data_IF_706324473031
#
_entry.id   IF_706324473031
#
_cell.length_a   1.000
_cell.length_b   1.000
_cell.length_c   1.000
_cell.angle_alpha   90.00
_cell.angle_beta   90.00
_cell.angle_gamma   90.00
#
_symmetry.space_group_name_H-M   'P 1'
#
loop_
_entity.id
_entity.type
_entity.pdbx_description
1 polymer ?
#
# COMPACT_ATOMS: atom_id res chain seq x y z
N UNK A 1 5.89 -14.39 24.01
CA UNK A 1 6.16 -13.66 23.01
C UNK A 1 6.29 -12.19 23.33
N UNK A 2 7.37 -11.23 23.38
CA UNK A 2 7.42 -10.02 23.54
C UNK A 2 6.27 -9.11 23.11
N UNK A 3 5.94 -8.03 23.49
CA UNK A 3 4.95 -7.01 23.25
C UNK A 3 4.92 -6.65 21.91
N UNK A 4 6.23 -5.93 21.96
CA UNK A 4 6.56 -5.48 20.38
C UNK A 4 7.05 -6.87 19.48
N UNK A 5 7.46 -7.57 19.60
CA UNK A 5 7.44 -8.64 18.65
C UNK A 5 5.90 -9.43 17.83
N UNK A 6 5.08 -9.42 18.64
CA UNK A 6 3.70 -9.59 18.51
C UNK A 6 2.97 -8.81 17.70
N UNK A 7 3.41 -7.44 18.01
CA UNK A 7 2.86 -6.34 17.11
C UNK A 7 3.59 -6.65 15.87
N UNK A 8 4.93 -6.36 15.56
CA UNK A 8 5.99 -6.30 14.64
C UNK A 8 5.63 -7.95 13.74
N UNK A 9 5.09 -8.95 13.89
CA UNK A 9 4.42 -9.79 13.52
C UNK A 9 2.97 -9.63 12.59
N UNK A 10 2.34 -9.39 13.56
CA UNK A 10 0.64 -9.10 13.34
C UNK A 10 0.57 -8.19 11.84
N UNK A 11 1.15 -6.69 12.81
CA UNK A 11 1.97 -5.60 11.10
C UNK A 11 2.06 -6.24 9.83
N UNK A 12 3.42 -7.20 10.47
CA UNK A 12 4.04 -7.95 8.72
C UNK A 12 3.11 -8.87 8.27
N UNK A 13 2.49 -9.38 8.86
CA UNK A 13 1.55 -10.71 8.23
C UNK A 13 0.00 -9.44 7.34
N UNK A 14 -0.27 -8.71 7.71
CA UNK A 14 -1.55 -7.79 7.37
C UNK A 14 -1.04 -7.14 5.93
N UNK A 15 0.38 -6.31 6.54
CA UNK A 15 0.77 -5.70 5.36
C UNK A 15 1.27 -6.38 4.04
N UNK A 16 1.52 -8.02 4.27
CA UNK A 16 2.33 -8.87 3.39
C UNK A 16 1.55 -9.11 2.52
N UNK A 17 -0.70 -9.14 2.44
CA UNK A 17 -1.19 -8.72 1.50
C UNK A 17 -0.80 -8.42 0.57
N UNK A 18 -0.62 -8.72 -0.51
CA UNK A 18 -0.58 -8.01 -1.81
C UNK A 18 -2.13 -7.12 -2.03
N UNK A 19 -1.63 -5.89 -1.92
CA UNK A 19 -2.92 -4.80 -2.31
C UNK A 19 -2.27 -3.68 -3.16
N UNK A 20 -2.82 -2.87 -3.69
CA UNK A 20 -2.48 -1.67 -4.36
C UNK A 20 -1.51 -1.41 -4.19
N UNK A 21 -1.56 -0.62 -2.97
CA UNK A 21 -0.13 -0.10 -2.91
C UNK A 21 1.46 -0.72 -2.96
N UNK A 22 0.91 -2.00 -2.49
CA UNK A 22 2.58 -2.83 -2.59
C UNK A 22 2.72 -3.29 -3.84
N UNK A 23 2.18 -3.34 -5.04
CA UNK A 23 2.08 -3.25 -5.74
C UNK A 23 2.62 -1.88 -6.77
N UNK A 24 2.35 -0.38 -6.24
CA UNK A 24 2.63 0.38 -7.16
C UNK A 24 3.75 0.90 -6.51
N UNK A 25 4.31 -0.14 -4.80
CA UNK A 25 5.76 0.83 -4.40
C UNK A 25 6.77 -0.23 -5.32
N UNK A 26 6.33 -1.47 -5.49
CA UNK A 26 7.35 -2.40 -6.10
C UNK A 26 7.48 -1.92 -7.74
N UNK A 27 6.58 -1.41 -8.08
CA UNK A 27 6.49 -0.54 -9.68
C UNK A 27 7.61 0.13 -9.64
N UNK A 28 7.83 1.26 -8.37
CA UNK A 28 8.58 2.34 -8.20
C UNK A 28 9.96 1.81 -8.33
N UNK A 29 10.08 1.11 -7.24
CA UNK A 29 11.40 0.28 -6.75
C UNK A 29 11.87 -0.38 -8.27
N UNK A 30 11.12 -0.49 -9.03
CA UNK A 30 11.66 -1.29 -10.67
C UNK A 30 12.54 -0.68 -11.24
N UNK A 31 11.69 0.96 -11.35
CA UNK A 31 11.67 1.66 -12.06
C UNK A 31 13.36 2.69 -11.93
N UNK A 32 13.09 2.25 -10.52
CA UNK A 32 14.39 3.07 -9.32
C UNK A 32 13.89 4.70 -9.46
N UNK A 33 12.61 5.11 -9.28
CA UNK A 33 12.09 6.56 -9.27
C UNK A 33 10.87 6.97 -8.04
N UNK A 34 11.54 7.69 -7.26
CA UNK A 34 11.34 8.02 -5.90
C UNK A 34 11.24 7.34 -4.96
N UNK A 35 12.23 6.41 -5.00
CA UNK A 35 11.86 5.17 -4.32
C UNK A 35 11.80 5.27 -2.72
N UNK A 36 13.07 5.96 -1.89
CA UNK A 36 12.65 6.65 -0.70
C UNK A 36 11.39 7.54 -0.28
N UNK A 37 11.65 8.34 -1.00
CA UNK A 37 10.09 8.99 -0.57
C UNK A 37 8.94 8.00 -0.68
N UNK A 38 8.56 7.46 -1.87
CA UNK A 38 7.21 6.58 -1.43
C UNK A 38 7.60 5.44 -0.49
N UNK A 39 8.12 4.68 -0.46
CA UNK A 39 8.33 3.86 1.04
C UNK A 39 8.26 4.53 2.20
N UNK A 40 9.18 6.17 2.33
CA UNK A 40 8.55 6.58 3.44
C UNK A 40 7.04 7.24 3.90
N UNK A 41 6.29 7.81 2.41
CA UNK A 41 5.37 8.16 2.82
C UNK A 41 4.30 6.98 3.20
N UNK A 42 4.12 5.35 2.00
CA UNK A 42 3.55 4.45 2.70
C UNK A 42 3.70 4.14 4.31
N UNK A 43 5.08 4.20 5.06
CA UNK A 43 5.34 3.49 6.41
C UNK A 43 4.75 4.94 7.19
N UNK A 44 5.05 6.05 7.29
CA UNK A 44 4.49 6.90 8.00
C UNK A 44 3.15 7.25 7.89
N UNK A 45 2.19 6.77 6.88
CA UNK A 45 0.51 6.92 6.61
C UNK A 45 0.49 5.88 7.86
N UNK A 46 1.09 4.61 7.80
CA UNK A 46 0.72 3.46 8.56
C UNK A 46 0.99 3.60 9.81
N UNK A 47 2.52 4.28 10.37
CA UNK A 47 2.13 4.75 11.27
C UNK A 47 1.05 5.79 11.77
N UNK A 48 0.83 6.83 11.43
CA UNK A 48 -0.06 7.34 11.93
C UNK A 48 -1.05 6.34 11.79
N UNK A 49 -1.76 5.37 11.29
CA UNK A 49 -3.28 4.92 11.10
C UNK A 49 -3.08 3.96 12.39
N UNK A 50 -1.75 3.39 12.45
CA UNK A 50 -1.48 2.12 13.56
C UNK A 50 -1.73 3.47 14.84
N UNK A 51 -1.26 4.33 14.87
CA UNK A 51 -1.27 5.32 16.11
C UNK A 51 -2.48 5.68 16.68
N UNK A 52 -3.09 6.34 15.75
CA UNK A 52 -4.73 6.16 15.67
C UNK A 52 -6.03 5.22 16.42
N UNK A 53 -5.43 4.03 15.75
CA UNK A 53 -6.18 2.59 15.81
C UNK A 53 -5.78 1.95 17.31
N UNK A 54 -4.59 2.07 17.90
CA UNK A 54 -3.89 2.02 19.31
C UNK A 54 -4.79 3.21 20.56
N UNK A 55 -4.75 4.39 19.85
CA UNK A 55 -5.42 5.25 20.81
C UNK A 55 -6.95 5.27 20.88
N UNK A 56 -7.24 4.46 20.29
CA UNK A 56 -8.92 4.26 20.38
C UNK A 56 -9.62 4.79 19.55
N UNK A 57 -9.25 5.05 18.14
CA UNK A 57 -9.93 5.84 17.41
C UNK A 57 -10.92 4.81 16.53
N UNK A 58 -10.69 3.79 16.98
CA UNK A 58 -11.33 2.88 15.96
C UNK A 58 -13.16 2.62 16.11
N UNK A 59 -13.24 3.28 17.57
CA UNK A 59 -14.55 3.31 18.31
C UNK A 59 -15.35 5.04 17.39
N UNK A 60 -14.96 5.61 17.22
CA UNK A 60 -14.85 7.05 16.72
C UNK A 60 -15.26 6.53 14.75
N UNK A 61 -14.24 5.98 14.05
CA UNK A 61 -15.10 5.11 13.18
C UNK A 61 -16.08 4.33 12.86
N UNK A 62 -16.30 3.80 13.61
CA UNK A 62 -17.51 2.76 13.63
C UNK A 62 -18.59 3.29 14.34
N UNK A 63 -18.80 5.00 14.60
CA UNK A 63 -19.99 5.63 14.94
C UNK A 63 -20.24 6.56 13.35
N UNK A 64 -19.15 6.72 12.62
CA UNK A 64 -19.53 7.44 11.49
C UNK A 64 -19.26 6.40 9.93
N UNK A 65 -20.47 5.78 9.91
CA UNK A 65 -20.33 4.93 8.59
C UNK A 65 -20.19 5.90 7.33
N UNK A 66 -20.84 7.15 7.44
CA UNK A 66 -20.60 7.94 6.05
C UNK A 66 -19.03 7.63 5.43
N UNK A 67 -18.21 7.89 6.87
CA UNK A 67 -16.63 7.57 5.76
C UNK A 67 -16.24 6.59 5.79
N UNK A 68 -16.75 5.37 5.71
CA UNK A 68 -16.78 4.10 5.15
C UNK A 68 -17.15 4.19 3.76
N UNK A 69 -18.22 4.88 3.58
CA UNK A 69 -19.08 4.90 2.34
C UNK A 69 -18.31 6.00 1.53
N UNK A 70 -17.66 6.88 1.96
CA UNK A 70 -17.05 8.12 1.01
C UNK A 70 -15.73 7.26 0.45
N UNK A 71 -15.03 7.14 1.50
CA UNK A 71 -13.80 5.81 1.20
C UNK A 71 -13.87 4.99 0.27
N UNK A 72 -14.88 3.82 0.47
CA UNK A 72 -15.11 3.08 -0.33
C UNK A 72 -15.69 3.48 -1.72
N UNK A 73 -16.51 4.31 -1.78
CA UNK A 73 -16.78 4.56 -2.96
C UNK A 73 -15.70 5.15 -4.13
N UNK A 74 -15.38 6.21 -3.09
CA UNK A 74 -13.94 6.91 -4.16
C UNK A 74 -12.84 6.51 -4.24
N UNK A 75 -12.48 4.99 -3.41
CA UNK A 75 -11.35 4.16 -3.49
C UNK A 75 -11.93 3.08 -4.22
N UNK A 76 -12.70 2.99 -4.61
CA UNK A 76 -13.43 2.06 -6.11
C UNK A 76 -13.29 2.78 -7.01
N UNK A 77 -13.88 3.54 -7.48
CA UNK A 77 -13.72 4.79 -8.71
C UNK A 77 -12.12 5.21 -9.18
N UNK A 78 -11.12 5.57 -7.45
CA UNK A 78 -9.98 5.92 -8.28
C UNK A 78 -9.22 3.90 -8.48
N UNK A 79 -9.89 3.07 -8.24
CA UNK A 79 -8.64 1.81 -8.35
C UNK A 79 -8.89 1.48 -9.87
N UNK A 80 -10.73 1.41 -10.29
CA UNK A 80 -11.22 1.14 -11.17
C UNK A 80 -10.49 2.06 -12.61
N UNK A 81 -10.20 3.20 -12.19
CA UNK A 81 -9.65 4.01 -12.76
C UNK A 81 -8.08 3.69 -13.25
N UNK A 82 -7.44 3.21 -12.34
CA UNK A 82 -5.79 2.65 -12.44
C UNK A 82 -5.53 1.49 -12.66
N UNK A 83 -6.60 0.50 -13.00
CA UNK A 83 -6.60 -0.35 -13.03
C UNK A 83 -7.24 -0.56 -14.71
N UNK A 84 -7.87 0.36 -15.50
CA UNK A 84 -7.92 0.88 -16.61
C UNK A 84 -6.83 1.39 -17.37
N UNK A 85 -6.21 1.84 -16.29
CA UNK A 85 -4.72 2.46 -16.93
C UNK A 85 -3.37 1.98 -17.06
N UNK A 86 -3.66 0.77 -16.14
CA UNK A 86 -3.00 -0.78 -16.18
C UNK A 86 -3.04 -1.74 -17.47
N UNK A 87 -3.80 -1.58 -17.69
CA UNK A 87 -4.13 -2.78 -18.85
C UNK A 87 -4.11 -1.85 -20.06
N UNK A 88 -4.51 -0.85 -20.14
CA UNK A 88 -4.28 0.13 -21.35
C UNK A 88 -2.54 0.36 -21.29
N UNK A 89 -1.76 0.74 -20.21
CA UNK A 89 -0.54 0.19 -20.41
C UNK A 89 0.22 -1.24 -20.92
N UNK A 90 -0.21 -2.02 -20.25
CA UNK A 90 -0.27 -3.63 -20.45
C UNK A 90 -0.28 -3.90 -22.24
N UNK A 91 -1.11 -3.40 -22.45
CA UNK A 91 -1.42 -3.66 -24.34
C UNK A 91 -0.75 -2.58 -25.05
N UNK A 92 -0.98 -1.24 -24.78
CA UNK A 92 -0.34 -0.32 -25.78
C UNK A 92 1.34 -0.17 -25.72
N UNK A 93 1.91 -0.18 -24.81
CA UNK A 93 3.12 -0.23 -24.35
C UNK A 93 4.10 -1.13 -24.97
N UNK A 94 4.88 -0.73 -25.94
CA UNK A 94 6.13 -1.70 -27.11
C UNK A 94 7.47 -1.57 -26.57
N UNK A 95 7.39 -0.58 -25.21
CA UNK A 95 8.89 -0.47 -24.69
C UNK A 95 9.35 -1.35 -23.83
N UNK A 96 10.33 -1.98 -23.43
CA UNK A 96 10.89 -2.51 -22.39
C UNK A 96 11.24 -1.11 -22.10
N UNK A 97 12.05 -1.26 -19.86
CA UNK A 97 13.06 -0.18 -19.63
C UNK A 97 14.35 0.34 -20.62
N UNK A 98 13.49 1.31 -21.49
CA UNK A 98 14.67 1.82 -22.10
C UNK A 98 14.76 3.17 -21.11
N UNK A 99 15.66 3.65 -20.21
CA UNK A 99 16.19 4.28 -19.57
C UNK A 99 16.36 5.38 -19.86
N UNK A 100 15.94 5.54 -20.79
CA UNK A 100 16.21 7.10 -21.72
C UNK A 100 14.83 7.45 -22.33
N UNK A 101 13.74 7.23 -22.32
CA UNK A 101 12.76 7.98 -22.52
C UNK A 101 10.86 7.42 -22.02
N UNK A 102 11.16 7.19 -20.98
CA UNK A 102 10.33 7.50 -19.90
C UNK A 102 9.93 8.79 -19.07
N UNK A 103 9.13 9.44 -19.22
CA UNK A 103 8.82 10.87 -18.87
C UNK A 103 8.72 10.58 -17.10
N UNK A 104 9.49 11.17 -16.77
CA UNK A 104 9.99 11.14 -15.23
C UNK A 104 8.77 11.43 -14.69
N UNK A 105 8.30 9.95 -14.32
CA UNK A 105 6.67 10.38 -13.55
C UNK A 105 7.42 12.05 -12.41
N UNK A 106 6.87 13.07 -11.96
CA UNK A 106 6.60 13.92 -11.35
C UNK A 106 6.38 13.28 -10.24
N UNK A 107 7.19 13.79 -9.08
CA UNK A 107 7.28 13.57 -7.66
C UNK A 107 5.87 13.55 -7.05
N UNK A 108 5.56 15.07 -7.11
CA UNK A 108 4.25 15.34 -6.90
C UNK A 108 2.85 14.20 -7.26
N UNK A 109 3.08 13.85 -8.57
CA UNK A 109 2.33 12.59 -9.24
C UNK A 109 2.44 11.30 -8.25
N UNK A 110 3.59 10.73 -8.41
CA UNK A 110 4.16 9.12 -7.43
C UNK A 110 3.09 9.61 -5.96
N UNK A 111 3.93 10.71 -4.93
CA UNK A 111 3.17 11.14 -3.56
C UNK A 111 1.82 11.28 -3.93
N UNK A 112 1.02 11.95 -4.74
CA UNK A 112 -0.23 11.53 -5.01
C UNK A 112 -1.08 10.56 -4.93
N UNK A 113 -0.62 9.43 -6.10
CA UNK A 113 -0.95 8.73 -6.16
C UNK A 113 -0.67 7.43 -5.03
N UNK A 114 0.66 7.59 -4.28
CA UNK A 114 0.35 6.92 -3.03
C UNK A 114 -0.43 6.75 -1.99
N UNK A 115 -0.33 8.40 -1.66
CA UNK A 115 -1.50 8.83 -0.93
C UNK A 115 -2.89 8.24 -1.55
N UNK A 116 -3.37 8.36 -2.38
CA UNK A 116 -4.81 8.10 -2.78
C UNK A 116 -4.73 6.54 -2.85
N UNK A 117 -3.85 5.61 -2.98
CA UNK A 117 -3.88 4.30 -2.98
C UNK A 117 -3.89 3.93 -1.32
N UNK A 118 -3.63 4.88 -0.27
CA UNK A 118 -3.59 4.61 0.81
C UNK A 118 -5.21 4.66 1.74
N UNK A 119 -5.42 6.21 1.69
CA UNK A 119 -5.91 6.47 1.85
C UNK A 119 -7.27 6.82 1.70
N UNK A 120 -7.62 6.45 0.23
CA UNK A 120 -8.54 5.86 0.00
C UNK A 120 -9.19 4.31 -0.08
N UNK A 121 -8.49 3.78 0.55
CA UNK A 121 -8.82 2.56 0.36
C UNK A 121 -9.19 1.90 1.90
N UNK A 122 -10.56 1.60 2.22
CA UNK A 122 -11.15 1.38 3.53
C UNK A 122 -10.45 0.08 3.81
N UNK A 123 -9.55 -0.90 3.51
CA UNK A 123 -9.38 -2.19 3.86
C UNK A 123 -7.66 -1.65 5.45
N UNK A 124 -7.53 -0.74 4.62
CA UNK A 124 -6.11 -0.32 5.42
C UNK A 124 -6.82 0.46 6.65
N UNK A 125 -7.98 1.23 6.72
CA UNK A 125 -8.67 1.12 8.39
C UNK A 125 -8.98 0.04 8.99
N UNK A 126 -9.59 -0.73 8.07
CA UNK A 126 -10.10 -2.15 8.63
C UNK A 126 -8.76 -2.78 9.50
N UNK A 127 -8.01 -2.56 9.06
CA UNK A 127 -6.49 -3.14 9.24
C UNK A 127 -5.86 -2.39 10.49
N UNK A 128 -5.28 -1.63 9.95
CA UNK A 128 -4.57 -0.60 10.86
C UNK A 128 -5.42 0.37 12.45
N UNK A 129 -6.38 0.39 11.96
CA UNK A 129 -7.03 0.98 13.11
C UNK A 129 -8.04 0.61 13.70
N UNK A 130 -9.07 -0.36 12.93
CA UNK A 130 -9.78 -1.53 13.53
C UNK A 130 -9.03 -2.48 14.10
N UNK A 131 -8.67 -3.36 13.46
CA UNK A 131 -8.25 -4.70 13.45
C UNK A 131 -7.03 -4.51 14.65
N UNK A 132 -6.02 -3.22 14.33
CA UNK A 132 -4.55 -3.57 15.23
C UNK A 132 -5.13 -2.85 16.11
N UNK A 133 -5.89 -1.97 16.75
CA UNK A 133 -6.54 -0.87 17.51
C UNK A 133 -7.08 -1.44 18.41
N UNK A 134 -7.83 -2.91 18.29
CA UNK A 134 -8.55 -3.73 18.83
C UNK A 134 -7.99 -4.98 19.52
N UNK A 135 -6.79 -5.41 18.76
CA UNK A 135 -6.13 -6.32 19.06
C UNK A 135 -4.86 -5.75 20.27
N UNK A 136 -4.71 -4.38 19.83
CA UNK A 136 -3.34 -3.92 21.08
C UNK A 136 -4.14 -3.89 22.49
N UNK A 137 -5.27 -3.63 22.48
CA UNK A 137 -5.85 -3.84 23.90
C UNK A 137 -5.92 -4.99 24.66
N UNK A 138 -5.26 -5.94 24.04
CA UNK A 138 -4.70 -6.90 24.81
C UNK A 138 -3.76 -7.11 25.16
N UNK A 139 -2.71 -5.99 25.12
CA UNK A 139 -1.57 -5.93 25.52
C UNK A 139 -1.14 -4.97 26.45
N UNK A 140 -2.19 -4.06 27.46
CA UNK A 140 -2.11 -3.57 28.82
C UNK A 140 -1.77 -3.98 29.66
N UNK A 141 -0.59 -3.02 30.10
CA UNK A 141 -0.62 -1.52 29.95
C UNK A 141 0.97 -1.28 28.53
N UNK A 142 0.93 -2.23 28.22
CA UNK A 142 2.36 -1.80 26.78
C UNK A 142 1.47 -1.61 25.79
N UNK A 143 0.41 -1.23 25.24
CA UNK A 143 0.07 -1.42 24.13
C UNK A 143 1.01 -0.10 23.01
N UNK A 144 1.22 0.99 23.45
CA UNK A 144 2.52 1.84 22.69
C UNK A 144 3.83 0.96 22.19
N UNK A 145 4.49 -0.37 23.36
CA UNK A 145 4.88 -1.38 22.73
C UNK A 145 4.93 -2.39 21.64
N UNK A 146 3.38 -2.32 21.69
CA UNK A 146 3.10 -3.25 20.31
C UNK A 146 3.13 -2.34 19.11
N UNK A 147 2.15 -0.87 19.09
CA UNK A 147 2.41 -0.13 18.40
C UNK A 147 3.35 0.14 17.38
N UNK A 148 4.67 0.37 18.36
CA UNK A 148 6.02 0.72 17.68
C UNK A 148 6.25 -1.28 17.03
N UNK A 149 5.87 -2.21 17.45
CA UNK A 149 6.46 -3.36 16.62
C UNK A 149 5.86 -3.33 15.34
N UNK A 150 4.49 -2.85 14.99
CA UNK A 150 3.63 -2.94 14.17
C UNK A 150 4.10 -1.51 13.23
N UNK A 151 4.82 -0.45 13.60
CA UNK A 151 4.91 0.22 12.70
C UNK A 151 6.35 0.20 12.22
N UNK A 152 7.48 -0.50 13.13
CA UNK A 152 8.29 -0.86 12.49
C UNK A 152 8.35 -2.04 11.40
N UNK A 153 7.32 -2.54 11.40
CA UNK A 153 7.10 -3.91 10.39
C UNK A 153 6.72 -3.22 9.11
N UNK A 154 6.18 -2.25 9.21
CA UNK A 154 6.08 -1.33 8.03
C UNK A 154 6.99 -0.70 7.27
N UNK A 155 7.99 -0.20 7.85
CA UNK A 155 8.86 0.73 7.49
C UNK A 155 9.76 -0.45 6.75
N UNK A 156 9.83 -1.84 7.95
CA UNK A 156 10.94 -2.75 7.67
C UNK A 156 10.30 -3.17 6.08
N UNK A 157 9.53 -3.72 5.82
CA UNK A 157 8.45 -4.24 4.90
C UNK A 157 8.66 -3.36 3.67
N UNK A 158 7.79 -2.01 3.45
CA UNK A 158 8.06 -1.27 2.53
C UNK A 158 9.73 -0.44 1.74
N UNK A 159 10.30 -0.33 2.69
CA UNK A 159 11.65 -0.02 2.48
C UNK A 159 12.61 -1.44 1.64
N UNK A 160 12.00 -2.57 2.29
CA UNK A 160 12.58 -4.29 2.03
C UNK A 160 11.67 -3.98 0.60
N UNK A 161 11.04 -3.87 0.34
CA UNK A 161 9.72 -3.85 -1.25
C UNK A 161 10.58 -2.96 -1.81
N UNK A 162 10.60 -1.81 -1.55
CA UNK A 162 11.03 -0.56 -2.45
C UNK A 162 12.22 -0.90 -3.10
N UNK A 163 13.43 -0.86 -2.25
CA UNK A 163 14.96 -1.31 -2.61
C UNK A 163 14.84 -2.69 -3.03
N UNK A 164 14.32 -3.90 -2.66
CA UNK A 164 14.22 -4.87 -2.91
C UNK A 164 14.26 -5.05 -4.23
N UNK A 165 13.06 -4.31 -5.21
CA UNK A 165 12.54 -4.65 -6.08
C UNK A 165 13.70 -4.31 -7.67
N UNK A 166 14.74 -3.44 -6.75
CA UNK A 166 15.87 -3.62 -8.22
C UNK A 166 16.46 -4.61 -8.12
N UNK A 167 16.27 -5.78 -7.18
CA UNK A 167 17.15 -6.96 -7.59
C UNK A 167 16.47 -7.95 -8.84
N UNK A 168 15.25 -7.57 -9.34
CA UNK A 168 13.91 -8.25 -9.88
C UNK A 168 14.06 -7.42 -11.12
N UNK A 169 14.76 -6.07 -11.20
CA UNK A 169 14.85 -4.89 -12.29
C UNK A 169 15.67 -6.05 -13.79
N UNK A 170 16.76 -6.57 -13.45
CA UNK A 170 17.36 -7.30 -14.72
C UNK A 170 16.23 -8.20 -15.47
N UNK A 171 15.13 -8.66 -14.63
CA UNK A 171 14.02 -9.64 -15.78
C UNK A 171 13.01 -8.71 -15.94
N UNK A 172 13.29 -7.62 -15.78
CA UNK A 172 12.23 -6.41 -16.11
C UNK A 172 12.76 -5.31 -17.32
N UNK A 173 13.89 -6.08 -17.45
CA UNK A 173 14.40 -5.31 -18.97
C UNK A 173 13.97 -5.53 -20.47
N UNK A 174 12.99 -6.62 -20.13
CA UNK A 174 12.48 -7.51 -21.26
C UNK A 174 11.31 -6.95 -21.07
N UNK A 175 10.61 -5.99 -22.51
CA UNK A 175 9.30 -5.79 -22.29
C UNK A 175 8.08 -5.91 -22.01
N UNK A 176 8.36 -7.82 -22.39
CA UNK A 176 6.61 -8.80 -21.98
C UNK A 176 6.99 -8.82 -20.51
N UNK A 177 8.07 -8.74 -19.71
CA UNK A 177 7.66 -8.67 -18.20
C UNK A 177 7.49 -7.65 -17.57
N UNK A 178 7.71 -6.30 -18.60
CA UNK A 178 6.78 -4.94 -17.95
C UNK A 178 4.85 -5.16 -18.04
N UNK A 179 4.47 -6.12 -19.53
CA UNK A 179 3.41 -6.19 -20.03
C UNK A 179 2.90 -7.04 -18.89
N UNK A 180 3.21 -8.57 -18.37
CA UNK A 180 2.77 -9.00 -17.44
C UNK A 180 2.95 -8.37 -16.07
N UNK A 181 3.27 -7.37 -15.73
CA UNK A 181 3.39 -7.09 -14.41
C UNK A 181 2.14 -5.63 -14.24
N UNK A 182 2.43 -4.81 -15.31
CA UNK A 182 1.27 -4.04 -15.98
C UNK A 182 -0.16 -4.76 -15.78
N UNK A 183 -0.34 -5.97 -16.47
CA UNK A 183 -1.60 -6.59 -16.59
C UNK A 183 -2.10 -7.17 -14.92
N UNK A 184 -1.03 -8.02 -13.95
CA UNK A 184 -1.60 -8.34 -13.06
C UNK A 184 -1.70 -6.98 -11.65
N UNK A 185 -1.15 -6.15 -12.10
CA UNK A 185 -1.57 -4.89 -11.22
C UNK A 185 -2.84 -4.08 -11.85
N UNK A 186 -3.41 -4.79 -13.04
CA UNK A 186 -4.64 -4.16 -13.55
C UNK A 186 -5.60 -5.09 -12.49
N UNK A 187 -5.60 -6.38 -12.97
CA UNK A 187 -5.93 -7.65 -11.82
C UNK A 187 -6.46 -6.67 -10.78
N UNK A 188 -4.90 -6.88 -9.79
CA UNK A 188 -5.58 -6.64 -8.42
C UNK A 188 -6.08 -5.76 -8.26
N UNK A 189 -5.94 -4.24 -8.48
CA UNK A 189 -6.61 -3.05 -8.64
C UNK A 189 -8.14 -3.32 -9.19
N UNK A 190 -8.24 -3.70 -10.41
CA UNK A 190 -9.97 -4.50 -10.15
C UNK A 190 -10.38 -5.05 -9.22
N UNK A 191 -9.66 -6.25 -8.79
CA UNK A 191 -10.74 -7.52 -8.06
C UNK A 191 -10.86 -6.41 -6.62
N UNK A 192 -9.74 -5.66 -6.24
CA UNK A 192 -9.69 -4.81 -4.73
C UNK A 192 -11.29 -3.84 -5.36
N UNK A 193 -11.09 -3.26 -6.50
CA UNK A 193 -12.13 -2.15 -6.84
C UNK A 193 -13.88 -2.80 -6.57
N UNK A 194 -13.78 -4.10 -7.56
CA UNK A 194 -14.86 -5.02 -7.36
C UNK A 194 -15.11 -5.29 -5.79
N UNK A 195 -14.27 -5.92 -5.04
CA UNK A 195 -14.63 -5.98 -3.48
C UNK A 195 -15.43 -4.70 -2.76
N UNK A 196 -14.82 -3.78 -3.21
CA UNK A 196 -15.32 -2.44 -2.17
C UNK A 196 -17.13 -1.91 -2.81
N UNK A 197 -17.16 -2.63 -3.80
CA UNK A 197 -18.73 -2.27 -4.26
C UNK A 197 -19.54 -3.80 -3.66
N UNK A 198 -19.48 -4.36 -4.30
CA UNK A 198 -19.92 -5.73 -3.97
C UNK A 198 -20.26 -6.12 -1.99
#
# INVERSE_FOLDING_TARGET
>A
MSTYLAGFSLGLSLILAIGSQNAFVLKQGLRNQHVFVICAVCAISDAILISFGVAGFGAIVKQYPQIETITRLGGAIFLAVYAFLSFKSAFTSHHGMSASNGSDTSLLKAVSVCLALTWLNPHVYLDTVVLLGSISTQYQPNQSLFAYGAISASFVFFFSLGFGARFLAPLFKKPKAWKVLEFLVGIIMSTIALSLIL
#
